data_IF_225156853653
#
_entry.id   IF_225156853653
#
_cell.length_a   1.000
_cell.length_b   1.000
_cell.length_c   1.000
_cell.angle_alpha   90.00
_cell.angle_beta   90.00
_cell.angle_gamma   90.00
#
_symmetry.space_group_name_H-M   'P 1'
#
loop_
_entity.id
_entity.type
_entity.pdbx_description
1 polymer ?
#
# COMPACT_ATOMS: atom_id res chain seq x y z
N UNK A 1 24.12 -3.81 0.81
CA UNK A 1 22.58 -3.74 0.86
C UNK A 1 22.03 -3.87 -0.67
N UNK A 2 21.64 -5.08 -1.51
CA UNK A 2 20.43 -4.79 -2.16
C UNK A 2 19.31 -4.44 -2.32
N UNK A 3 19.58 -2.98 -2.46
CA UNK A 3 17.85 -1.94 -2.78
C UNK A 3 17.24 -3.08 -4.49
N UNK A 4 16.29 -3.88 -3.75
CA UNK A 4 15.07 -4.27 -4.63
C UNK A 4 14.82 -3.57 -5.12
N UNK A 5 14.69 -3.15 -6.55
CA UNK A 5 14.02 -2.52 -7.44
C UNK A 5 12.39 -3.67 -8.01
N UNK A 6 12.47 -4.39 -7.38
CA UNK A 6 11.60 -5.24 -7.72
C UNK A 6 9.70 -5.53 -6.63
N UNK A 7 9.68 -4.45 -6.12
CA UNK A 7 8.64 -3.77 -5.56
C UNK A 7 7.45 -2.58 -6.22
N UNK A 8 7.78 -2.39 -7.19
CA UNK A 8 7.17 -0.89 -7.95
C UNK A 8 6.85 -2.02 -9.21
N UNK A 9 5.14 -1.77 -8.98
CA UNK A 9 4.35 -2.08 -10.10
C UNK A 9 3.59 -0.49 -10.92
N UNK A 10 3.94 -0.72 -12.28
CA UNK A 10 3.42 0.30 -13.45
C UNK A 10 2.80 -0.19 -13.75
N UNK A 11 1.56 0.57 -13.95
CA UNK A 11 0.11 0.80 -14.37
C UNK A 11 -0.58 2.20 -15.50
N UNK A 12 -1.22 1.62 -16.28
CA UNK A 12 -2.02 3.05 -16.77
C UNK A 12 -2.70 3.13 -15.59
N UNK A 13 -2.89 4.98 -15.39
CA UNK A 13 -3.64 5.32 -14.34
C UNK A 13 -5.20 5.12 -14.96
N UNK A 14 -6.63 4.98 -14.13
CA UNK A 14 -8.06 4.56 -14.87
C UNK A 14 -8.61 5.60 -15.22
N UNK A 15 -8.18 7.26 -15.42
CA UNK A 15 -8.62 8.58 -15.76
C UNK A 15 -8.03 8.84 -16.85
N UNK A 16 -7.31 8.16 -17.38
CA UNK A 16 -6.20 8.30 -18.36
C UNK A 16 -4.89 7.00 -19.30
N UNK A 17 -5.27 6.86 -19.80
CA UNK A 17 -4.24 5.58 -20.08
C UNK A 17 -2.93 5.86 -20.35
N UNK A 18 -2.83 7.12 -20.93
CA UNK A 18 -1.41 7.78 -21.40
C UNK A 18 -0.70 7.96 -20.25
N UNK A 19 -1.22 8.11 -19.38
CA UNK A 19 -0.09 8.49 -18.08
C UNK A 19 0.01 6.91 -17.06
N UNK A 20 1.13 7.15 -16.88
CA UNK A 20 1.68 5.74 -15.78
C UNK A 20 1.87 6.34 -14.57
N UNK A 21 0.70 5.65 -13.58
CA UNK A 21 1.15 5.49 -12.12
C UNK A 21 2.10 4.43 -11.26
N UNK A 22 2.43 4.70 -10.50
CA UNK A 22 3.23 3.45 -10.05
C UNK A 22 3.14 3.29 -8.29
N UNK A 23 2.58 1.93 -8.42
CA UNK A 23 2.24 1.45 -6.94
C UNK A 23 3.71 1.08 -5.98
N UNK A 24 3.91 1.46 -5.32
CA UNK A 24 5.15 0.64 -4.71
C UNK A 24 4.98 -0.13 -2.88
N UNK A 25 5.17 -1.44 -3.16
CA UNK A 25 4.77 -1.75 -1.52
C UNK A 25 5.41 -1.38 -0.28
N UNK A 26 6.71 -0.52 -0.99
CA UNK A 26 6.97 0.37 0.12
C UNK A 26 6.53 1.49 1.11
N UNK A 27 5.23 2.13 -0.10
CA UNK A 27 4.16 3.02 0.32
C UNK A 27 3.19 2.71 1.68
N UNK A 28 3.39 1.38 1.18
CA UNK A 28 2.49 0.79 2.68
C UNK A 28 3.20 0.32 4.05
N UNK A 29 4.61 -0.26 3.71
CA UNK A 29 5.54 -0.20 4.64
C UNK A 29 5.63 0.59 5.16
N UNK A 30 5.79 1.93 4.92
CA UNK A 30 6.15 3.08 5.70
C UNK A 30 4.73 3.61 6.63
N UNK A 31 3.57 3.54 5.91
CA UNK A 31 2.33 3.71 7.06
C UNK A 31 2.55 2.69 8.08
N UNK A 32 2.93 1.51 7.73
CA UNK A 32 2.98 0.65 9.44
C UNK A 32 4.24 0.93 10.04
N UNK A 33 5.08 1.40 9.28
CA UNK A 33 6.50 1.56 10.52
C UNK A 33 6.03 3.06 10.85
N UNK A 34 5.39 4.12 10.46
CA UNK A 34 4.83 5.52 11.22
C UNK A 34 3.79 5.03 12.26
N UNK A 35 3.01 3.73 12.09
CA UNK A 35 2.16 4.10 13.21
C UNK A 35 2.00 2.65 14.03
N UNK A 36 3.30 1.60 14.29
CA UNK A 36 3.63 0.43 14.37
C UNK A 36 2.85 0.73 15.56
N UNK A 37 3.86 2.13 16.48
CA UNK A 37 3.78 2.36 18.09
C UNK A 37 2.95 3.12 18.11
N UNK A 38 1.65 3.35 17.90
CA UNK A 38 0.59 4.17 17.99
C UNK A 38 0.08 3.56 18.98
N UNK A 39 -1.05 3.80 18.99
CA UNK A 39 -2.10 2.88 20.30
C UNK A 39 -3.37 3.32 19.32
N UNK A 40 -3.89 4.40 18.35
CA UNK A 40 -4.92 4.52 17.29
C UNK A 40 -3.99 4.44 15.98
N UNK A 41 -4.34 3.66 14.98
CA UNK A 41 -3.69 3.58 13.64
C UNK A 41 -5.15 4.08 12.67
N UNK A 42 -4.54 4.61 11.80
CA UNK A 42 -5.02 4.82 10.79
C UNK A 42 -5.76 3.55 9.77
N UNK A 43 -4.43 2.73 9.42
CA UNK A 43 -4.63 1.73 8.96
C UNK A 43 -3.87 -0.09 9.80
N UNK A 44 -5.63 -0.30 9.94
CA UNK A 44 -5.55 -1.27 11.54
C UNK A 44 -5.05 -2.33 10.40
N UNK A 45 -5.35 -2.79 9.68
CA UNK A 45 -5.45 -3.97 8.98
C UNK A 45 -4.09 -4.34 8.45
N UNK A 46 -3.31 -3.31 8.09
CA UNK A 46 -1.53 -3.68 7.71
C UNK A 46 -0.96 -3.65 8.81
N UNK A 47 -0.52 -5.32 9.09
CA UNK A 47 0.28 -5.72 10.08
C UNK A 47 1.61 -6.58 9.41
N UNK A 48 2.35 -7.08 10.06
CA UNK A 48 3.73 -7.78 9.72
C UNK A 48 3.41 -8.86 8.66
N UNK A 49 2.48 -9.21 9.21
CA UNK A 49 1.81 -10.60 8.56
C UNK A 49 1.65 -10.22 6.99
N UNK A 50 0.85 -9.13 6.98
CA UNK A 50 0.16 -8.88 5.81
C UNK A 50 1.23 -8.18 4.76
N UNK A 51 2.60 -7.73 5.38
CA UNK A 51 3.54 -6.71 4.61
C UNK A 51 4.60 -7.72 4.74
N UNK A 52 4.72 -8.52 5.46
CA UNK A 52 6.23 -9.49 5.16
C UNK A 52 5.63 -11.02 5.14
N UNK A 53 5.09 -11.72 4.35
CA UNK A 53 4.50 -12.85 4.07
C UNK A 53 5.14 -14.00 4.53
N UNK A 54 5.43 -15.06 5.27
CA UNK A 54 6.09 -16.22 4.59
C UNK A 54 5.64 -17.09 3.70
N UNK A 55 6.27 -18.03 3.05
CA UNK A 55 6.00 -18.75 2.08
C UNK A 55 4.45 -19.52 2.62
N UNK A 56 4.17 -20.24 3.82
CA UNK A 56 2.72 -20.72 4.21
C UNK A 56 1.54 -19.69 4.35
N UNK A 57 2.03 -18.24 4.71
CA UNK A 57 0.90 -16.79 4.41
C UNK A 57 1.19 -16.40 3.43
N UNK A 58 1.63 -16.89 2.37
CA UNK A 58 1.21 -16.47 1.08
C UNK A 58 0.40 -16.87 0.17
N UNK A 59 -0.24 -18.22 0.72
CA UNK A 59 -1.00 -19.30 0.61
C UNK A 59 -2.54 -18.41 1.19
N UNK A 60 -2.69 -17.99 1.61
CA UNK A 60 -3.75 -17.11 2.74
C UNK A 60 -4.16 -15.99 2.19
N UNK A 61 -5.62 -15.96 1.22
CA UNK A 61 -5.83 -14.96 0.44
C UNK A 61 -6.65 -13.91 1.43
N UNK A 62 -7.16 -14.33 2.65
CA UNK A 62 -7.51 -13.26 3.50
C UNK A 62 -6.40 -12.57 3.94
N UNK A 63 -5.11 -12.85 4.00
CA UNK A 63 -4.29 -11.75 4.49
C UNK A 63 -3.44 -11.20 3.08
N UNK A 64 -3.90 -11.53 2.06
CA UNK A 64 -4.03 -10.47 0.67
C UNK A 64 -5.01 -9.62 0.54
N UNK A 65 -5.94 -10.13 0.78
CA UNK A 65 -7.22 -8.92 0.86
C UNK A 65 -7.19 -7.76 1.58
N UNK A 66 -5.92 -7.78 3.14
CA UNK A 66 -6.25 -6.87 3.86
C UNK A 66 -5.02 -5.52 3.03
N UNK A 67 -4.05 -6.15 1.97
CA UNK A 67 -3.91 -4.89 1.23
C UNK A 67 -4.72 -4.00 0.89
N UNK A 68 -5.28 -4.38 0.22
CA UNK A 68 -6.73 -3.67 -0.35
C UNK A 68 -7.87 -2.98 0.42
N UNK A 69 -7.47 -3.07 1.68
CA UNK A 69 -8.54 -2.16 2.72
C UNK A 69 -8.69 -1.31 2.34
N UNK A 70 -9.81 -0.54 2.48
CA UNK A 70 -10.21 0.65 2.08
C UNK A 70 -9.57 1.56 3.13
N UNK A 71 -9.59 1.59 4.54
CA UNK A 71 -8.39 2.16 5.42
C UNK A 71 -7.56 2.05 5.11
N UNK A 72 -6.65 1.73 4.64
CA UNK A 72 -5.00 1.96 3.78
C UNK A 72 -5.03 2.95 2.93
N UNK A 73 -6.20 2.71 1.77
CA UNK A 73 -6.22 3.64 1.19
C UNK A 73 -6.35 5.23 1.68
N UNK A 74 -7.27 5.09 2.85
CA UNK A 74 -7.67 6.36 3.97
C UNK A 74 -6.72 6.86 4.08
N UNK A 75 -5.93 5.83 4.76
CA UNK A 75 -4.08 6.70 5.48
C UNK A 75 -3.29 7.50 4.56
N UNK A 76 -3.34 7.28 3.24
CA UNK A 76 -1.89 7.81 2.37
C UNK A 76 -3.07 9.24 2.50
N UNK A 77 -3.97 9.66 2.33
CA UNK A 77 -4.76 11.06 2.61
C UNK A 77 -4.38 11.93 3.40
N UNK A 78 -3.85 11.06 5.47
CA UNK A 78 -3.42 11.84 6.18
C UNK A 78 -2.08 11.99 6.42
N UNK A 79 -0.94 11.08 5.41
CA UNK A 79 0.18 10.91 5.62
C UNK A 79 0.47 12.02 4.22
N UNK A 80 0.00 12.39 3.54
CA UNK A 80 0.30 13.34 2.24
C UNK A 80 0.54 14.88 1.97
N UNK A 81 0.40 15.38 3.58
CA UNK A 81 0.19 16.25 4.04
C UNK A 81 2.64 16.60 4.68
N UNK A 82 2.72 15.67 5.24
CA UNK A 82 4.11 15.39 5.71
C UNK A 82 5.18 15.63 5.45
N UNK A 83 5.18 14.89 3.82
CA UNK A 83 6.39 14.09 3.61
C UNK A 83 6.65 14.46 2.08
N UNK A 84 6.24 14.70 1.17
CA UNK A 84 6.39 15.35 -0.01
C UNK A 84 6.54 13.94 -0.66
N UNK A 85 5.99 13.27 -0.35
CA UNK A 85 6.05 11.73 -1.15
C UNK A 85 5.12 11.47 -2.25
N UNK A 86 5.28 10.84 -3.12
CA UNK A 86 4.59 10.74 -4.13
C UNK A 86 3.81 9.27 -3.86
N UNK A 87 2.86 8.99 -2.93
CA UNK A 87 1.89 8.03 -2.78
C UNK A 87 0.75 7.53 -3.62
N UNK A 88 0.43 8.76 -4.56
CA UNK A 88 -0.98 8.44 -4.97
C UNK A 88 -1.30 7.55 -5.91
N UNK A 89 -0.24 6.97 -6.40
CA UNK A 89 -0.21 6.02 -7.38
C UNK A 89 -0.39 4.41 -6.52
N UNK A 90 -0.31 4.31 -5.45
CA UNK A 90 -0.21 3.35 -4.88
C UNK A 90 -1.55 3.44 -3.94
N UNK A 91 -2.12 4.47 -3.97
CA UNK A 91 -3.93 4.64 -3.54
C UNK A 91 -4.56 4.60 -4.29
N UNK A 92 -3.87 5.06 -5.71
CA UNK A 92 -4.93 4.72 -6.76
C UNK A 92 -4.94 3.23 -7.51
N UNK A 93 -4.08 2.50 -7.41
CA UNK A 93 -4.28 1.16 -7.16
C UNK A 93 -5.05 0.59 -6.59
N UNK A 94 -5.09 1.03 -4.98
CA UNK A 94 -5.77 0.06 -3.70
C UNK A 94 -7.53 0.67 -4.18
N UNK A 95 -7.57 2.21 -4.65
CA UNK A 95 -8.88 2.07 -5.18
C UNK A 95 -9.43 1.31 -6.17
N UNK A 96 -8.75 1.15 -7.29
CA UNK A 96 -9.29 0.51 -8.62
C UNK A 96 -9.57 -0.82 -7.75
N UNK A 97 -8.46 -1.75 -7.46
CA UNK A 97 -9.47 -3.19 -6.65
C UNK A 97 -9.88 -3.08 -5.97
N UNK A 98 -10.51 -2.06 -4.81
CA UNK A 98 -12.17 -1.77 -4.23
C UNK A 98 -13.20 -1.55 -5.21
N UNK A 99 -13.01 -1.44 -6.37
CA UNK A 99 -14.01 -1.42 -7.57
C UNK A 99 -14.56 -2.21 -8.44
N UNK A 100 -12.90 -3.35 -8.65
CA UNK A 100 -13.31 -4.31 -9.31
C UNK A 100 -14.23 -5.71 -8.79
#
# INVERSE_FOLDING_TARGET
>A
MKKTLGQVLCFPSPDNSSKISLDKLQDLKDIYETEKSNLIKNAPKLSQKVLYRTSFEKQNVLLALNIFHESNSAAFAHEAGEKGKDTMGTKEFIDQFLKW
#
